data_IF_361801117552
#
_entry.id   IF_361801117552
#
_cell.length_a   1.000
_cell.length_b   1.000
_cell.length_c   1.000
_cell.angle_alpha   90.00
_cell.angle_beta   90.00
_cell.angle_gamma   90.00
#
_symmetry.space_group_name_H-M   'P 1'
#
loop_
_entity.id
_entity.type
_entity.pdbx_description
1 polymer ?
#
# COMPACT_ATOMS: atom_id res chain seq x y z
N UNK A 1 -10.85 7.54 -6.88
CA UNK A 1 -12.13 6.32 -5.85
C UNK A 1 -12.31 5.09 -6.95
N UNK A 2 -12.54 5.20 -8.21
CA UNK A 2 -12.80 4.72 -8.76
C UNK A 2 -11.75 3.78 -8.97
N UNK A 3 -10.82 3.77 -9.39
CA UNK A 3 -9.68 2.20 -9.43
C UNK A 3 -9.38 1.64 -7.69
N UNK A 4 -9.53 2.57 -6.78
CA UNK A 4 -9.14 2.36 -5.37
C UNK A 4 -10.56 0.95 -5.17
N UNK A 5 -11.63 1.08 -5.78
CA UNK A 5 -13.24 0.47 -5.68
C UNK A 5 -12.60 -0.58 -6.31
N UNK A 6 -12.22 -0.99 -7.78
CA UNK A 6 -12.26 -1.97 -8.37
C UNK A 6 -11.18 -2.98 -7.86
N UNK A 7 -9.72 -2.22 -6.92
CA UNK A 7 -8.68 -3.11 -6.74
C UNK A 7 -9.29 -3.78 -5.34
N UNK A 8 -10.27 -2.81 -4.51
CA UNK A 8 -10.87 -3.61 -3.49
C UNK A 8 -11.55 -4.69 -3.38
N UNK A 9 -12.31 -4.64 -4.57
CA UNK A 9 -13.29 -6.07 -5.00
C UNK A 9 -12.76 -6.87 -5.70
N UNK A 10 -11.07 -7.35 -6.25
CA UNK A 10 -10.41 -7.96 -6.54
C UNK A 10 -9.54 -8.79 -5.24
N UNK A 11 -9.20 -7.72 -4.57
CA UNK A 11 -8.30 -8.50 -2.96
C UNK A 11 -9.29 -9.52 -2.23
N UNK A 12 -8.31 -10.57 -1.95
CA UNK A 12 -9.13 -11.82 -0.88
C UNK A 12 -8.31 -11.31 0.35
N UNK A 13 -9.09 -10.47 1.47
CA UNK A 13 -8.86 -10.19 2.68
C UNK A 13 -8.22 -11.45 3.76
N UNK A 14 -8.45 -12.79 3.52
CA UNK A 14 -7.90 -13.84 4.05
C UNK A 14 -6.74 -13.99 3.96
N UNK A 15 -6.18 -13.63 2.73
CA UNK A 15 -4.59 -13.84 2.26
C UNK A 15 -4.05 -12.12 3.11
N UNK A 16 -2.76 -12.56 4.16
CA UNK A 16 -1.91 -11.47 4.16
C UNK A 16 -0.89 -11.27 3.61
N UNK A 17 -0.91 -10.52 2.18
CA UNK A 17 0.27 -10.72 1.11
C UNK A 17 -0.61 -9.81 0.35
N UNK A 18 0.47 -8.61 0.17
CA UNK A 18 0.83 -7.49 -1.14
C UNK A 18 -0.03 -8.26 -2.36
N UNK A 19 -1.45 -7.78 -2.96
CA UNK A 19 -1.80 -7.89 -3.99
C UNK A 19 -2.31 -6.79 -5.11
N UNK A 20 -2.00 -5.87 -4.51
CA UNK A 20 -2.12 -4.50 -5.36
C UNK A 20 -1.29 -3.27 -5.36
N UNK A 21 -0.65 -2.55 -6.23
CA UNK A 21 0.11 -1.76 -6.14
C UNK A 21 0.25 -0.77 -6.76
N UNK A 22 -0.44 0.29 -6.12
CA UNK A 22 -0.58 1.57 -6.96
C UNK A 22 0.46 2.53 -6.65
N UNK A 23 1.47 3.12 -7.49
CA UNK A 23 2.13 3.83 -7.76
C UNK A 23 2.05 5.85 -7.89
N UNK A 24 2.48 6.44 -7.69
CA UNK A 24 1.69 7.91 -7.38
C UNK A 24 3.35 8.57 -7.88
N UNK A 25 3.39 10.01 -8.32
CA UNK A 25 4.51 10.53 -8.43
C UNK A 25 4.99 11.38 -7.30
N UNK A 26 3.97 11.71 -6.67
CA UNK A 26 4.42 12.51 -5.34
C UNK A 26 4.12 11.73 -3.77
N UNK A 27 4.73 12.22 -2.71
CA UNK A 27 4.11 12.02 -1.60
C UNK A 27 2.96 12.45 -1.11
N UNK A 28 2.03 13.02 -1.34
CA UNK A 28 1.12 14.11 -1.01
C UNK A 28 0.23 13.56 -1.83
N UNK A 29 0.13 12.95 -2.98
CA UNK A 29 -0.34 12.09 -3.85
C UNK A 29 -0.76 10.79 -3.17
N UNK A 30 0.31 9.66 -3.08
CA UNK A 30 0.38 8.75 -2.03
C UNK A 30 -0.47 9.05 -0.90
N UNK A 31 -0.20 9.29 -0.13
CA UNK A 31 -0.87 9.60 1.08
C UNK A 31 -2.54 9.78 0.82
N UNK A 32 -2.88 11.09 -0.17
CA UNK A 32 -4.54 11.17 -0.59
C UNK A 32 -5.13 9.65 -0.79
N UNK A 33 -3.96 8.97 -2.00
CA UNK A 33 -4.73 7.58 -2.43
C UNK A 33 -5.09 6.99 -1.07
N UNK A 34 -3.77 6.62 -0.33
CA UNK A 34 -4.10 5.73 0.87
C UNK A 34 -5.46 6.04 1.75
N UNK A 35 -5.36 7.37 2.14
CA UNK A 35 -6.84 7.64 2.83
C UNK A 35 -8.09 7.23 1.82
N UNK A 36 -7.98 7.45 0.66
CA UNK A 36 -9.27 7.08 -0.04
C UNK A 36 -9.43 5.52 0.39
N UNK A 37 -8.83 4.32 0.14
CA UNK A 37 -8.04 3.29 -0.11
C UNK A 37 -8.34 3.01 1.57
N UNK A 38 -7.95 2.81 2.68
CA UNK A 38 -8.26 2.89 4.04
C UNK A 38 -10.08 3.03 4.00
N UNK A 39 -10.50 4.59 3.78
CA UNK A 39 -11.61 4.67 4.09
C UNK A 39 -12.94 3.89 3.32
N UNK A 40 -12.20 2.69 2.23
CA UNK A 40 -13.12 2.60 1.20
C UNK A 40 -13.20 0.70 1.92
N UNK A 41 -12.04 0.52 2.60
CA UNK A 41 -11.77 -0.77 2.43
C UNK A 41 -12.17 -1.19 4.28
N UNK A 42 -12.72 -0.23 5.14
CA UNK A 42 -12.80 -0.40 6.74
C UNK A 42 -13.69 -1.47 6.92
N UNK A 43 -14.16 -1.85 6.30
CA UNK A 43 -15.83 -3.12 6.58
C UNK A 43 -15.21 -4.22 5.53
N UNK A 44 -14.04 -4.24 5.08
CA UNK A 44 -13.77 -5.17 4.25
C UNK A 44 -12.42 -5.91 5.19
N UNK A 45 -11.86 -5.29 6.07
CA UNK A 45 -10.59 -5.45 6.70
C UNK A 45 -9.44 -5.61 5.37
N UNK A 46 -9.45 -4.95 4.89
CA UNK A 46 -8.52 -4.17 4.06
C UNK A 46 -7.19 -3.68 4.66
N UNK A 47 -5.99 -4.20 4.31
CA UNK A 47 -5.10 -3.21 4.57
C UNK A 47 -4.42 -2.39 3.74
N UNK A 48 -3.87 -1.58 3.93
CA UNK A 48 -3.04 -0.62 3.28
C UNK A 48 -2.00 -0.11 3.80
N UNK A 49 -0.49 0.13 3.07
CA UNK A 49 0.33 0.95 3.31
C UNK A 49 1.03 1.95 2.55
N UNK A 50 1.67 2.72 2.54
CA UNK A 50 2.22 4.20 1.73
C UNK A 50 3.40 3.55 2.00
N UNK A 51 4.32 3.47 1.09
CA UNK A 51 5.99 3.75 0.71
C UNK A 51 5.96 4.78 0.34
N UNK A 52 6.53 5.85 0.80
CA UNK A 52 7.10 6.56 0.32
C UNK A 52 8.16 7.42 1.02
N UNK A 53 8.86 8.30 0.10
CA UNK A 53 10.66 9.11 0.63
C UNK A 53 10.19 9.77 2.01
N UNK A 54 10.87 9.88 2.97
CA UNK A 54 11.12 10.55 4.43
C UNK A 54 10.43 9.61 5.69
N UNK A 55 10.04 8.65 5.16
CA UNK A 55 9.35 8.00 6.21
C UNK A 55 10.34 7.20 6.92
N UNK A 56 10.69 6.08 8.00
CA UNK A 56 11.87 5.13 7.97
C UNK A 56 11.54 3.98 7.56
N UNK A 57 12.68 3.83 6.66
CA UNK A 57 12.92 2.62 6.09
C UNK A 57 12.28 1.00 7.01
N UNK A 58 13.10 1.01 7.99
CA UNK A 58 12.69 0.11 8.48
C UNK A 58 11.08 -0.19 9.65
N UNK A 59 10.45 1.04 9.90
CA UNK A 59 9.11 0.55 9.87
C UNK A 59 8.45 0.23 8.75
N UNK A 60 8.74 0.89 7.28
CA UNK A 60 8.05 0.31 6.13
C UNK A 60 8.06 -0.84 6.16
N UNK A 61 9.14 -1.38 6.37
CA UNK A 61 9.88 -2.83 6.00
C UNK A 61 8.88 -3.90 7.01
N UNK A 62 8.70 -2.85 8.58
CA UNK A 62 7.76 -4.12 9.49
C UNK A 62 6.40 -4.06 8.94
N UNK A 63 5.85 -3.05 8.45
CA UNK A 63 4.41 -3.00 7.98
C UNK A 63 3.99 -4.15 7.00
N UNK A 64 5.05 -4.14 5.94
CA UNK A 64 4.82 -4.77 4.65
C UNK A 64 5.07 -6.63 5.45
N UNK A 65 6.29 -6.81 6.36
CA UNK A 65 5.78 -7.89 6.61
C UNK A 65 4.96 -8.43 7.89
N UNK A 66 4.22 -7.36 8.19
CA UNK A 66 2.78 -7.72 8.88
C UNK A 66 2.20 -8.35 8.30
N UNK A 67 1.76 -8.24 6.38
CA UNK A 67 1.12 -8.22 5.60
C UNK A 67 -0.06 -7.31 5.45
N UNK A 68 -0.12 -6.65 4.28
CA UNK A 68 -0.60 -5.91 3.84
C UNK A 68 -1.53 -6.23 2.30
N UNK A 69 -2.54 -5.72 1.75
CA UNK A 69 -3.44 -6.58 0.90
C UNK A 69 -2.82 -5.40 -0.44
N UNK A 70 -2.90 -3.85 0.18
CA UNK A 70 -2.81 -2.56 -0.71
C UNK A 70 -0.76 -2.01 -0.33
N UNK A 71 -0.56 -1.85 -1.66
CA UNK A 71 0.64 -0.61 -1.27
C UNK A 71 0.67 0.44 -2.18
N UNK A 72 0.60 1.51 -1.64
CA UNK A 72 0.52 2.59 -2.13
C UNK A 72 1.99 3.74 -1.69
N UNK A 73 2.71 3.87 -3.12
CA UNK A 73 3.87 4.16 -3.31
C UNK A 73 4.54 5.49 -4.07
N UNK A 74 5.89 5.97 -3.62
CA UNK A 74 6.69 6.93 -4.85
C UNK A 74 7.46 5.54 -5.50
N UNK A 75 8.03 5.73 -6.89
CA UNK A 75 8.44 4.27 -7.85
C UNK A 75 10.42 4.30 -6.55
N UNK A 76 10.64 5.59 -6.31
CA UNK A 76 11.91 4.89 -5.84
C UNK A 76 11.60 4.27 -3.94
N UNK A 77 10.54 4.75 -3.68
CA UNK A 77 10.49 4.11 -2.70
C UNK A 77 10.09 2.94 -2.66
N UNK A 78 8.54 2.06 -3.57
CA UNK A 78 8.69 1.03 -3.86
C UNK A 78 10.03 0.31 -4.35
N UNK A 79 10.37 0.90 -5.11
CA UNK A 79 11.69 -0.18 -5.67
C UNK A 79 12.62 -0.66 -4.82
N UNK A 80 12.92 0.37 -3.38
CA UNK A 80 13.93 0.06 -2.49
C UNK A 80 13.05 -0.92 -1.41
N UNK A 81 12.13 -1.25 -1.85
CA UNK A 81 11.53 -2.47 -0.78
C UNK A 81 11.54 -3.50 -1.61
N UNK A 82 11.22 -3.66 -2.47
CA UNK A 82 11.57 -4.68 -3.67
C UNK A 82 12.71 -5.44 -3.39
N UNK A 83 13.65 -4.53 -3.92
CA UNK A 83 15.41 -4.96 -3.70
C UNK A 83 15.37 -5.26 -2.33
N UNK A 84 14.82 -5.13 -1.23
CA UNK A 84 15.10 -5.22 0.48
C UNK A 84 14.31 -6.69 0.69
N UNK A 85 13.49 -7.42 -0.47
CA UNK A 85 12.40 -8.43 -0.14
C UNK A 85 11.77 -8.07 1.01
N UNK A 86 11.63 -7.16 1.00
CA UNK A 86 10.51 -6.81 1.64
C UNK A 86 9.09 -6.51 1.51
N UNK A 87 8.81 -6.19 -0.20
CA UNK A 87 7.69 -5.87 -1.11
C UNK A 87 7.94 -7.67 -1.81
#
# INVERSE_FOLDING_TARGET
ATFSISILQQIDTSIRECQALILAPTRELAQQIQKVVIALGDFMSAMCHACIGGTNVREDMRKLEMGVHVVVGTPGRVYDMINRRAL
#
